data_IF_716891286075
#
_entry.id   IF_716891286075
#
_cell.length_a   1.000
_cell.length_b   1.000
_cell.length_c   1.000
_cell.angle_alpha   90.00
_cell.angle_beta   90.00
_cell.angle_gamma   90.00
#
_symmetry.space_group_name_H-M   'P 1'
#
loop_
_entity.id
_entity.type
_entity.pdbx_description
1 polymer ?
#
# COMPACT_ATOMS: atom_id res chain seq x y z
N UNK A 1 -13.76 27.44 -18.19
CA UNK A 1 -14.69 25.97 -18.25
C UNK A 1 -15.63 25.81 -17.06
N UNK A 2 -17.09 25.52 -17.74
CA UNK A 2 -18.36 25.73 -16.88
C UNK A 2 -18.92 24.40 -17.26
N UNK A 3 -18.84 23.50 -16.12
CA UNK A 3 -19.86 22.48 -15.71
C UNK A 3 -19.13 21.89 -13.79
N UNK A 4 -19.70 22.00 -13.13
CA UNK A 4 -19.73 21.90 -11.83
C UNK A 4 -19.91 20.01 -11.46
N UNK A 5 -20.06 19.65 -12.31
CA UNK A 5 -20.52 18.19 -12.05
C UNK A 5 -20.29 17.00 -13.35
N UNK A 6 -19.43 17.67 -14.07
CA UNK A 6 -18.87 16.67 -15.18
C UNK A 6 -18.26 15.24 -14.50
N UNK A 7 -17.43 15.47 -13.71
CA UNK A 7 -16.41 14.33 -13.01
C UNK A 7 -17.61 13.83 -11.97
N UNK A 8 -17.76 14.46 -10.91
CA UNK A 8 -18.82 13.19 -10.71
C UNK A 8 -20.18 12.35 -11.31
N UNK A 9 -20.64 13.14 -12.30
CA UNK A 9 -21.51 12.48 -13.37
C UNK A 9 -21.30 11.20 -14.42
N UNK A 10 -19.67 11.29 -14.79
CA UNK A 10 -18.56 10.51 -15.22
C UNK A 10 -18.95 9.69 -14.60
N UNK A 11 -18.43 9.59 -13.40
CA UNK A 11 -18.30 8.48 -12.28
C UNK A 11 -19.69 7.69 -11.52
N UNK A 12 -20.60 8.36 -11.81
CA UNK A 12 -21.94 7.70 -11.88
C UNK A 12 -22.36 7.01 -12.57
N UNK A 13 -22.26 7.31 -13.97
CA UNK A 13 -22.51 6.45 -15.63
C UNK A 13 -21.70 5.27 -15.02
N UNK A 14 -20.29 5.50 -14.81
CA UNK A 14 -19.28 4.36 -15.12
C UNK A 14 -19.85 3.44 -13.35
N UNK A 15 -20.19 3.55 -12.96
CA UNK A 15 -21.01 2.62 -11.69
C UNK A 15 -22.29 1.85 -12.25
N UNK A 16 -22.90 2.96 -13.07
CA UNK A 16 -24.48 2.76 -13.41
C UNK A 16 -23.82 1.26 -15.01
N UNK A 17 -23.01 1.78 -14.94
CA UNK A 17 -22.38 0.91 -16.28
C UNK A 17 -22.10 -0.49 -16.19
N UNK A 18 -20.96 -0.72 -17.43
CA UNK A 18 -20.63 -2.26 -17.31
C UNK A 18 -19.62 -2.38 -16.09
N UNK A 19 -19.49 -3.14 -15.95
CA UNK A 19 -18.67 -3.23 -14.76
C UNK A 19 -17.12 -3.46 -15.27
N UNK A 20 -16.44 -3.82 -16.37
CA UNK A 20 -15.23 -3.39 -16.85
C UNK A 20 -14.91 -2.36 -17.26
N UNK A 21 -16.01 -1.39 -17.30
CA UNK A 21 -15.53 -0.12 -17.78
C UNK A 21 -15.13 0.65 -16.34
N UNK A 22 -15.65 0.41 -15.32
CA UNK A 22 -15.51 0.79 -14.30
C UNK A 22 -13.70 0.33 -13.54
N UNK A 23 -13.44 -1.14 -13.37
CA UNK A 23 -12.31 -1.56 -13.11
C UNK A 23 -10.92 -0.99 -13.77
N UNK A 24 -11.39 -0.61 -15.67
CA UNK A 24 -10.26 -0.22 -16.30
C UNK A 24 -10.00 0.96 -15.67
N UNK A 25 -11.11 1.96 -15.75
CA UNK A 25 -11.22 3.01 -14.40
C UNK A 25 -10.25 2.99 -13.43
N UNK A 26 -10.58 2.21 -12.34
CA UNK A 26 -10.76 2.65 -10.96
C UNK A 26 -9.62 1.48 -10.61
N UNK A 27 -9.08 0.38 -11.42
CA UNK A 27 -8.79 -0.69 -10.38
C UNK A 27 -9.37 -1.96 -9.75
N UNK A 28 -10.50 -1.67 -9.33
CA UNK A 28 -11.84 -2.34 -8.26
C UNK A 28 -12.59 -2.55 -8.93
N UNK A 29 -13.97 -3.27 -8.09
CA UNK A 29 -15.30 -3.33 -8.34
C UNK A 29 -16.03 -2.07 -8.37
N UNK A 30 -17.37 -1.63 -8.44
CA UNK A 30 -17.93 -0.82 -8.07
C UNK A 30 -18.31 -0.83 -7.03
N UNK A 31 -18.85 -1.94 -6.47
CA UNK A 31 -18.90 -2.34 -5.18
C UNK A 31 -18.01 -2.00 -4.06
N UNK A 32 -16.80 -2.48 -4.48
CA UNK A 32 -15.53 -2.31 -3.28
C UNK A 32 -15.21 -1.02 -2.84
N UNK A 33 -15.22 0.44 -4.28
CA UNK A 33 -15.04 1.63 -4.40
C UNK A 33 -16.23 2.45 -3.68
N UNK A 34 -17.82 1.85 -3.48
CA UNK A 34 -18.84 2.35 -2.98
C UNK A 34 -18.59 1.88 -1.39
N UNK A 35 -18.07 1.12 -0.69
CA UNK A 35 -17.57 0.50 0.10
C UNK A 35 -16.47 1.83 0.81
N UNK A 36 -15.35 1.37 -0.01
CA UNK A 36 -14.15 2.04 0.24
C UNK A 36 -14.59 3.54 0.38
N UNK A 37 -15.73 4.30 -0.64
CA UNK A 37 -16.24 5.97 -0.64
C UNK A 37 -17.02 5.60 1.19
N UNK A 38 -17.71 4.62 1.49
CA UNK A 38 -18.60 5.03 2.89
C UNK A 38 -17.57 4.85 3.92
N UNK A 39 -16.70 4.11 3.57
CA UNK A 39 -15.25 3.99 5.22
C UNK A 39 -15.03 5.20 5.04
N UNK A 40 -14.04 5.64 4.29
CA UNK A 40 -13.32 7.18 4.01
C UNK A 40 -14.02 8.49 4.08
N UNK A 41 -14.90 8.44 4.02
CA UNK A 41 -16.56 9.73 4.31
C UNK A 41 -16.71 9.72 5.65
N UNK A 42 -17.14 7.89 6.53
CA UNK A 42 -17.38 7.40 8.04
C UNK A 42 -16.53 7.83 8.78
N UNK A 43 -15.40 7.66 8.73
CA UNK A 43 -13.66 7.02 9.27
C UNK A 43 -12.92 7.97 9.27
N UNK A 44 -12.47 8.48 8.27
CA UNK A 44 -11.20 9.10 7.31
C UNK A 44 -11.15 10.50 7.15
N UNK A 45 -12.21 11.13 7.35
CA UNK A 45 -12.44 12.43 6.83
C UNK A 45 -12.37 12.49 5.65
N UNK A 46 -12.71 11.88 4.08
CA UNK A 46 -12.79 12.49 3.45
C UNK A 46 -13.93 13.35 2.77
N UNK A 47 -13.58 14.34 2.35
CA UNK A 47 -14.74 15.15 2.36
C UNK A 47 -14.80 15.96 0.97
N UNK A 48 -15.57 16.37 0.17
CA UNK A 48 -15.41 17.11 -1.14
C UNK A 48 -15.71 18.44 -0.59
N UNK A 49 -15.73 19.57 -1.52
CA UNK A 49 -16.12 21.04 -1.30
C UNK A 49 -17.89 21.26 -1.53
N UNK A 50 -18.13 22.56 -1.28
CA UNK A 50 -19.41 22.80 -2.13
C UNK A 50 -19.46 21.85 -3.34
N UNK A 51 -18.83 22.20 -4.28
CA UNK A 51 -18.63 22.08 -5.97
C UNK A 51 -18.39 20.62 -6.53
N UNK A 52 -17.63 19.94 -5.17
CA UNK A 52 -17.26 18.76 -5.69
C UNK A 52 -17.49 17.96 -4.69
N UNK A 53 -17.85 16.64 -4.99
CA UNK A 53 -18.91 15.59 -3.75
C UNK A 53 -17.29 14.55 -3.09
N UNK A 54 -17.34 13.80 -2.37
CA UNK A 54 -16.23 13.19 -1.70
C UNK A 54 -16.18 11.80 -2.55
N UNK A 55 -17.25 11.96 -3.22
CA UNK A 55 -17.14 10.80 -4.75
C UNK A 55 -16.17 11.08 -5.65
N UNK A 56 -16.05 12.46 -6.22
CA UNK A 56 -15.24 13.09 -7.41
C UNK A 56 -14.10 12.89 -6.59
N UNK A 57 -13.55 13.19 -5.41
CA UNK A 57 -12.38 13.50 -4.68
C UNK A 57 -11.84 12.10 -4.96
N UNK A 58 -12.41 10.67 -4.09
CA UNK A 58 -11.86 9.48 -4.39
C UNK A 58 -11.69 9.16 -5.80
N UNK A 59 -12.62 9.28 -6.62
CA UNK A 59 -12.15 8.71 -7.87
C UNK A 59 -11.18 9.50 -8.72
N UNK A 60 -10.80 10.84 -8.32
CA UNK A 60 -9.51 11.94 -8.71
C UNK A 60 -8.40 11.39 -8.37
N UNK A 61 -8.25 10.83 -6.90
CA UNK A 61 -7.38 9.49 -6.11
C UNK A 61 -7.12 8.76 -6.49
N UNK A 62 -8.04 7.76 -6.74
CA UNK A 62 -7.90 6.28 -7.47
C UNK A 62 -7.36 6.64 -9.04
N UNK A 63 -7.79 7.03 -9.64
CA UNK A 63 -7.58 7.47 -10.93
C UNK A 63 -6.59 8.36 -11.42
N UNK A 64 -6.06 8.85 -10.35
CA UNK A 64 -4.89 9.10 -10.91
C UNK A 64 -3.78 7.94 -10.37
N UNK A 65 -3.37 7.78 -9.36
CA UNK A 65 -2.82 6.32 -8.75
C UNK A 65 -3.19 5.31 -9.71
N UNK A 66 -4.11 4.66 -10.29
CA UNK A 66 -4.76 3.55 -11.19
C UNK A 66 -3.70 4.09 -12.31
N UNK A 67 -3.53 4.97 -12.60
CA UNK A 67 -2.58 4.98 -14.50
C UNK A 67 -1.63 6.09 -14.62
N UNK A 68 -1.14 6.06 -13.34
CA UNK A 68 0.42 6.81 -13.33
C UNK A 68 0.90 8.03 -14.16
N UNK A 69 -0.58 8.60 -14.26
CA UNK A 69 -1.06 9.81 -15.29
C UNK A 69 -0.67 11.41 -14.81
N UNK A 70 -0.39 11.99 -15.74
CA UNK A 70 0.31 13.22 -15.44
C UNK A 70 -1.29 14.15 -15.04
N UNK A 71 -0.98 15.41 -13.87
CA UNK A 71 -2.02 16.02 -13.58
C UNK A 71 -3.00 16.64 -14.36
N UNK A 72 -1.84 17.35 -15.23
CA UNK A 72 -2.85 17.51 -16.49
C UNK A 72 -4.07 16.54 -17.30
N UNK A 73 -3.74 15.58 -17.40
CA UNK A 73 -4.89 13.59 -18.09
C UNK A 73 -5.79 14.05 -17.05
N UNK A 74 -5.46 14.00 -15.69
CA UNK A 74 -6.52 13.64 -14.76
C UNK A 74 -7.50 15.38 -14.58
N UNK A 75 -6.66 16.78 -14.59
CA UNK A 75 -7.57 17.59 -14.84
C UNK A 75 -8.42 17.52 -16.10
N UNK A 76 -8.13 17.33 -17.48
CA UNK A 76 -8.95 17.22 -18.45
C UNK A 76 -9.98 16.22 -18.35
N UNK A 77 -9.50 15.03 -17.87
CA UNK A 77 -11.02 14.15 -17.26
C UNK A 77 -11.72 14.14 -16.59
N UNK A 78 -11.49 15.26 -15.92
CA UNK A 78 -12.35 15.62 -14.56
C UNK A 78 -13.01 17.41 -14.56
N UNK A 79 -12.25 18.03 -15.82
CA UNK A 79 -12.42 19.40 -15.83
C UNK A 79 -12.30 20.05 -14.74
N UNK A 80 -11.01 20.09 -14.01
CA UNK A 80 -10.84 20.74 -13.14
C UNK A 80 -9.38 21.30 -13.15
N UNK A 81 -9.10 22.49 -12.18
CA UNK A 81 -7.91 23.04 -12.93
C UNK A 81 -6.60 21.90 -12.40
N UNK A 82 -5.64 22.28 -12.75
CA UNK A 82 -4.23 21.05 -12.05
C UNK A 82 -4.01 21.36 -10.69
N UNK A 83 -4.61 22.09 -9.89
CA UNK A 83 -4.75 23.26 -8.78
C UNK A 83 -5.57 22.37 -7.85
N UNK A 84 -6.54 22.28 -8.57
CA UNK A 84 -7.30 21.61 -7.97
C UNK A 84 -7.51 20.07 -7.38
N UNK A 85 -7.11 19.87 -9.36
CA UNK A 85 -6.54 17.73 -8.26
C UNK A 85 -5.93 17.77 -7.76
N UNK A 86 -4.69 18.42 -7.61
CA UNK A 86 -3.82 18.57 -6.91
C UNK A 86 -3.89 18.82 -5.03
N UNK A 87 -4.94 19.27 -4.95
CA UNK A 87 -5.65 19.77 -3.42
C UNK A 87 -6.54 18.44 -3.41
N UNK A 88 -7.34 17.93 -4.28
CA UNK A 88 -8.35 16.84 -3.67
C UNK A 88 -7.50 15.40 -4.29
N UNK A 89 -6.20 15.24 -4.76
CA UNK A 89 -5.47 14.24 -4.85
C UNK A 89 -4.59 14.27 -3.30
N UNK A 90 -4.43 14.86 -2.53
CA UNK A 90 -3.85 14.98 -1.45
C UNK A 90 -4.84 14.64 -0.39
N UNK A 91 -5.99 15.25 -0.31
CA UNK A 91 -6.94 14.83 0.45
C UNK A 91 -7.04 13.37 0.35
N UNK A 92 -7.33 13.27 -0.96
CA UNK A 92 -7.81 11.45 -0.94
C UNK A 92 -6.74 10.71 -0.23
N UNK A 93 -5.21 10.88 -1.04
CA UNK A 93 -4.23 10.24 -0.46
C UNK A 93 -3.96 10.32 1.23
N UNK A 94 -4.57 11.30 2.01
CA UNK A 94 -4.18 11.86 3.47
C UNK A 94 -5.23 10.82 3.96
N UNK A 95 -6.16 10.53 3.65
CA UNK A 95 -7.70 9.62 4.07
C UNK A 95 -7.11 8.03 3.90
N UNK A 96 -6.43 7.88 2.46
CA UNK A 96 -5.75 6.36 2.27
C UNK A 96 -4.41 5.83 2.74
N UNK A 97 -3.91 6.84 3.21
CA UNK A 97 -3.24 6.47 4.20
C UNK A 97 -3.01 5.99 5.48
N UNK A 98 -4.40 6.96 5.91
CA UNK A 98 -4.85 6.98 7.57
C UNK A 98 -5.32 5.40 7.44
N UNK A 99 -6.54 5.30 6.45
CA UNK A 99 -7.08 3.82 6.31
C UNK A 99 -5.60 2.97 6.05
N UNK A 100 -4.92 2.65 5.55
CA UNK A 100 -3.54 1.16 4.97
C UNK A 100 -3.11 1.35 6.58
N UNK A 101 -2.92 2.53 7.24
CA UNK A 101 -2.00 2.19 8.55
C UNK A 101 -2.81 1.45 9.38
N UNK A 102 -4.71 1.39 9.29
CA UNK A 102 -5.31 0.46 10.18
C UNK A 102 -5.42 -0.74 9.62
N UNK A 103 -5.20 -0.93 8.10
CA UNK A 103 -5.41 -2.03 7.28
C UNK A 103 -4.65 -3.50 7.35
N UNK A 104 -3.22 -2.33 7.14
CA UNK A 104 -1.71 -3.17 6.74
C UNK A 104 -1.25 -3.65 8.48
N UNK A 105 -1.85 -4.46 8.86
CA UNK A 105 -1.30 -5.03 10.05
C UNK A 105 -1.36 -6.70 9.81
N UNK A 106 -0.87 -7.56 10.96
CA UNK A 106 -1.48 -8.87 11.38
C UNK A 106 -3.08 -9.10 11.92
N UNK A 107 -3.91 -9.77 10.98
CA UNK A 107 -4.99 -10.00 11.68
C UNK A 107 -5.02 -10.92 13.34
N UNK A 108 -3.18 -11.75 13.36
CA UNK A 108 -3.93 -12.19 14.93
C UNK A 108 -2.25 -11.67 14.99
N UNK A 109 -1.94 -10.45 15.55
CA UNK A 109 -1.20 -9.65 15.99
C UNK A 109 -0.30 -10.55 16.85
N UNK A 110 -0.40 -11.78 17.85
CA UNK A 110 0.02 -12.56 18.74
C UNK A 110 0.95 -13.94 18.19
N UNK A 111 0.48 -13.76 16.57
CA UNK A 111 0.41 -15.22 15.63
C UNK A 111 0.53 -16.73 16.10
N UNK A 112 -1.00 -16.70 17.55
CA UNK A 112 -0.90 -17.62 18.11
C UNK A 112 -1.63 -19.14 17.06
N UNK A 113 -2.12 -18.74 15.76
CA UNK A 113 -2.34 -19.77 15.53
C UNK A 113 -1.61 -19.88 13.60
N UNK A 114 -1.10 -21.25 13.17
CA UNK A 114 -0.92 -21.52 12.48
C UNK A 114 -1.68 -21.48 11.20
N UNK A 115 -1.70 -20.57 10.10
CA UNK A 115 -2.15 -20.24 8.95
C UNK A 115 -2.82 -21.64 8.37
N UNK A 116 -4.38 -21.71 7.98
CA UNK A 116 -4.92 -22.84 7.43
C UNK A 116 -4.20 -23.22 5.68
N UNK A 117 -3.88 -22.38 5.49
CA UNK A 117 -2.67 -23.17 4.05
C UNK A 117 -1.61 -23.51 4.37
N UNK A 118 -0.79 -23.54 5.71
CA UNK A 118 0.50 -24.37 6.32
C UNK A 118 0.06 -25.79 6.79
N UNK A 119 -1.26 -25.69 7.51
CA UNK A 119 -1.74 -26.08 8.91
C UNK A 119 -2.14 -27.99 7.44
N UNK A 120 -2.66 -27.16 6.48
CA UNK A 120 -3.30 -28.29 5.56
C UNK A 120 -3.21 -28.67 4.34
N UNK A 121 -1.24 -28.40 4.15
CA UNK A 121 -0.36 -28.75 3.59
C UNK A 121 0.77 -29.53 3.38
N UNK A 122 1.07 -30.99 3.69
CA UNK A 122 1.94 -31.72 4.21
C UNK A 122 3.76 -30.96 3.67
N UNK A 123 3.51 -30.25 2.39
CA UNK A 123 4.84 -29.51 1.92
C UNK A 123 5.29 -28.65 2.62
N UNK A 124 4.33 -27.89 3.31
CA UNK A 124 4.76 -26.47 4.09
C UNK A 124 4.37 -27.10 5.49
N UNK A 125 3.68 -27.85 5.67
CA UNK A 125 4.23 -28.36 7.47
C UNK A 125 4.71 -29.59 7.47
N UNK A 126 5.76 -29.77 8.70
CA UNK A 126 5.91 -28.87 9.65
C UNK A 126 6.78 -27.76 9.61
N UNK A 127 7.77 -27.36 8.53
CA UNK A 127 8.82 -26.48 8.27
C UNK A 127 8.80 -25.29 7.95
N UNK A 128 6.98 -24.76 7.89
CA UNK A 128 6.50 -23.47 7.92
C UNK A 128 5.76 -23.27 8.98
N UNK A 129 5.76 -24.00 10.00
CA UNK A 129 4.55 -23.67 11.21
C UNK A 129 4.45 -22.39 12.01
N UNK A 130 5.87 -21.78 12.14
CA UNK A 130 6.44 -20.68 12.66
C UNK A 130 6.40 -19.32 11.92
N UNK A 131 5.79 -19.29 10.91
CA UNK A 131 6.16 -18.84 9.47
C UNK A 131 4.90 -17.89 9.51
N UNK A 132 5.05 -16.03 9.85
CA UNK A 132 3.82 -15.02 9.70
C UNK A 132 4.08 -14.72 8.22
N UNK A 133 4.75 -15.37 7.52
CA UNK A 133 4.53 -14.27 5.65
C UNK A 133 6.00 -14.36 5.47
N UNK A 134 5.62 -14.18 3.74
CA UNK A 134 6.72 -13.58 2.71
C UNK A 134 7.39 -12.97 2.97
N UNK A 135 8.71 -12.46 3.39
CA UNK A 135 9.21 -10.84 3.03
C UNK A 135 9.88 -10.58 1.51
N UNK A 136 9.96 -9.47 1.34
CA UNK A 136 10.73 -9.30 -0.28
C UNK A 136 10.85 -7.62 -0.12
N UNK A 137 11.98 -7.16 -1.03
CA UNK A 137 11.82 -6.05 -1.40
C UNK A 137 11.31 -5.53 -2.98
N UNK A 138 10.94 -4.34 -2.86
CA UNK A 138 10.35 -3.68 -4.41
C UNK A 138 10.74 -2.59 -4.41
N UNK A 139 10.99 -2.01 -5.60
CA UNK A 139 11.56 -0.94 -6.16
C UNK A 139 10.37 -0.52 -7.06
N UNK A 140 10.38 1.13 -6.92
CA UNK A 140 9.14 1.64 -7.25
C UNK A 140 10.12 3.21 -7.91
N UNK A 141 9.61 3.50 -9.16
CA UNK A 141 10.30 4.68 -9.66
C UNK A 141 10.30 5.89 -8.95
N UNK A 142 11.46 6.46 -8.65
CA UNK A 142 11.34 7.35 -7.79
C UNK A 142 11.95 8.81 -8.36
N UNK A 143 10.81 9.89 -8.09
CA UNK A 143 11.47 11.39 -8.59
C UNK A 143 11.92 12.08 -7.32
N UNK A 144 13.72 12.02 -7.20
CA UNK A 144 14.22 12.97 -6.33
C UNK A 144 14.55 14.10 -6.84
N UNK A 145 15.34 15.16 -5.70
CA UNK A 145 16.01 16.23 -6.46
C UNK A 145 17.56 15.42 -7.01
N UNK A 146 18.02 16.32 -8.24
CA UNK A 146 19.64 15.95 -8.48
C UNK A 146 20.46 15.52 -7.55
N UNK A 147 20.52 16.50 -6.44
CA UNK A 147 21.80 16.34 -5.59
C UNK A 147 21.73 14.85 -4.61
N UNK A 148 20.23 14.30 -5.11
CA UNK A 148 19.94 13.42 -3.88
C UNK A 148 20.09 11.96 -4.68
N UNK A 149 19.63 12.13 -6.50
CA UNK A 149 19.58 10.99 -7.23
C UNK A 149 20.49 9.60 -7.42
N UNK A 150 22.10 10.27 -6.71
CA UNK A 150 22.77 9.02 -7.09
C UNK A 150 22.74 8.01 -5.16
N UNK A 151 21.98 8.53 -4.27
CA UNK A 151 21.42 7.41 -3.79
C UNK A 151 20.37 6.54 -3.69
N UNK A 152 19.32 7.16 -4.98
CA UNK A 152 18.43 6.16 -5.21
C UNK A 152 18.55 5.69 -6.26
N UNK A 153 20.02 5.63 -6.61
CA UNK A 153 20.21 4.98 -8.43
C UNK A 153 20.58 3.54 -7.83
N UNK A 154 19.79 2.56 -8.03
CA UNK A 154 19.97 1.47 -8.06
C UNK A 154 20.67 0.39 -9.03
N UNK A 155 20.54 -0.58 -9.15
CA UNK A 155 21.14 -1.73 -10.26
C UNK A 155 20.77 -1.42 -11.54
N UNK A 156 20.04 -0.65 -11.41
CA UNK A 156 19.11 -0.27 -13.24
C UNK A 156 19.59 0.53 -13.53
N UNK A 157 20.04 1.68 -12.72
CA UNK A 157 20.51 2.97 -12.99
C UNK A 157 19.59 4.11 -13.44
N UNK A 158 18.36 4.31 -12.60
CA UNK A 158 17.64 4.89 -12.27
C UNK A 158 17.31 4.88 -11.27
N UNK A 159 16.78 6.24 -10.44
CA UNK A 159 16.65 6.48 -9.31
C UNK A 159 15.16 5.30 -8.93
N UNK A 160 15.39 4.70 -8.16
CA UNK A 160 13.54 4.17 -7.34
C UNK A 160 14.07 4.26 -5.70
N UNK A 161 13.39 3.40 -5.05
CA UNK A 161 12.77 3.83 -4.07
C UNK A 161 12.45 1.94 -3.53
N UNK A 162 13.17 1.42 -2.49
CA UNK A 162 13.27 0.32 -1.89
C UNK A 162 12.21 0.13 -0.90
N UNK A 163 10.91 -0.69 -1.07
CA UNK A 163 9.57 -0.54 -0.50
C UNK A 163 9.86 -2.31 -0.08
N UNK A 164 9.87 -2.66 1.16
CA UNK A 164 9.79 -4.09 1.64
C UNK A 164 8.75 -4.43 2.45
N UNK A 165 8.12 -4.96 2.27
CA UNK A 165 6.76 -5.85 2.23
C UNK A 165 7.01 -6.87 3.27
N UNK A 166 5.73 -7.11 4.12
CA UNK A 166 5.76 -8.32 4.10
C UNK A 166 4.37 -8.81 3.79
N UNK A 167 4.20 -10.37 3.34
CA UNK A 167 3.06 -10.49 2.42
C UNK A 167 2.51 -12.05 3.27
N UNK A 168 1.51 -11.74 4.24
CA UNK A 168 0.38 -13.37 4.66
C UNK A 168 0.24 -14.19 3.61
N UNK A 169 -0.26 -15.18 4.14
CA UNK A 169 -0.73 -16.32 2.99
C UNK A 169 -1.43 -16.44 2.23
N UNK A 170 -2.46 -15.22 2.77
CA UNK A 170 -3.54 -14.90 1.90
C UNK A 170 -3.27 -13.91 1.09
N UNK A 171 -1.89 -13.82 1.01
CA UNK A 171 -1.74 -12.74 -0.67
C UNK A 171 -2.09 -11.29 -0.31
N UNK A 172 -2.33 -10.87 1.38
CA UNK A 172 -2.24 -9.28 2.11
C UNK A 172 -0.95 -8.99 2.39
N UNK A 173 -0.96 -7.65 2.58
CA UNK A 173 0.16 -7.14 3.25
C UNK A 173 -0.28 -6.80 4.69
N UNK A 174 0.67 -7.27 5.21
CA UNK A 174 0.51 -7.26 7.02
C UNK A 174 1.58 -6.24 7.78
N UNK A 175 2.61 -5.92 6.90
CA UNK A 175 3.57 -5.37 6.76
C UNK A 175 4.38 -4.21 5.56
N UNK A 176 4.80 -2.99 5.64
CA UNK A 176 5.21 -2.03 4.80
C UNK A 176 6.00 -1.20 5.25
N UNK A 177 7.12 -1.04 5.03
CA UNK A 177 8.59 0.05 5.07
C UNK A 177 8.68 0.67 4.01
N UNK A 178 8.41 1.78 3.54
CA UNK A 178 8.12 2.26 2.28
C UNK A 178 9.67 3.35 2.43
N UNK A 179 10.22 3.88 1.24
CA UNK A 179 10.88 5.14 1.27
C UNK A 179 12.38 5.02 1.67
N UNK A 180 13.16 3.71 1.58
CA UNK A 180 14.43 3.74 1.33
C UNK A 180 14.82 3.59 -0.24
N UNK A 181 16.45 4.36 0.04
CA UNK A 181 16.77 4.52 -0.97
C UNK A 181 17.10 3.18 -2.40
N UNK A 182 16.59 3.52 -3.37
CA UNK A 182 17.10 2.46 -4.43
C UNK A 182 18.52 1.55 -4.11
N UNK A 183 19.57 1.86 -3.67
CA UNK A 183 20.36 1.22 -3.23
C UNK A 183 20.30 0.55 -2.24
N UNK A 184 19.74 0.68 -1.18
CA UNK A 184 19.71 -0.25 -0.34
C UNK A 184 19.36 -1.70 -0.27
N UNK A 185 19.83 -2.16 0.34
CA UNK A 185 19.66 -3.98 0.72
C UNK A 185 18.75 -3.81 1.28
N UNK A 186 17.96 -5.10 0.92
CA UNK A 186 16.59 -5.74 1.94
C UNK A 186 17.26 -6.19 3.18
N UNK A 187 18.01 -6.98 3.32
CA UNK A 187 18.59 -6.70 5.42
C UNK A 187 18.67 -5.58 5.65
N UNK A 188 19.35 -4.19 4.79
CA UNK A 188 19.31 -3.25 5.86
C UNK A 188 18.06 -2.57 6.18
N UNK A 189 17.23 -2.87 5.46
CA UNK A 189 15.50 -2.81 6.29
C UNK A 189 15.28 -3.14 6.60
N UNK A 190 15.43 -4.66 6.51
CA UNK A 190 15.19 -5.30 7.49
C UNK A 190 15.80 -5.01 9.18
N UNK A 191 16.88 -5.35 9.01
CA UNK A 191 17.73 -4.92 10.54
C UNK A 191 17.11 -3.93 11.05
N UNK A 192 16.57 -2.72 10.28
CA UNK A 192 16.11 -1.38 10.88
C UNK A 192 14.94 -1.43 10.96
N UNK A 193 14.21 -2.05 10.41
CA UNK A 193 12.75 -2.43 11.06
C UNK A 193 12.55 -3.00 12.60
N UNK A 194 13.16 -4.22 12.17
CA UNK A 194 13.18 -5.51 13.67
C UNK A 194 13.70 -3.99 14.30
N UNK A 195 14.91 -3.77 14.61
CA UNK A 195 16.21 -2.77 15.33
C UNK A 195 15.14 -1.57 16.05
N UNK A 196 14.06 -0.58 15.37
CA UNK A 196 13.76 0.39 15.70
C UNK A 196 12.40 -0.03 16.17
N UNK A 197 12.19 0.40 17.51
CA UNK A 197 10.93 0.29 17.84
C UNK A 197 9.54 1.05 17.16
N UNK A 198 9.73 2.18 16.61
CA UNK A 198 9.19 3.09 15.99
C UNK A 198 8.94 2.44 14.77
N UNK A 199 9.22 1.39 14.02
CA UNK A 199 8.71 0.42 13.29
C UNK A 199 7.80 -0.25 13.24
N UNK A 200 7.42 -0.43 14.44
CA UNK A 200 6.36 -1.52 14.64
C UNK A 200 6.28 -2.79 14.07
N UNK A 201 7.52 -3.60 13.95
CA UNK A 201 7.57 -4.71 13.11
C UNK A 201 6.92 -5.82 13.61
N UNK A 202 6.25 -6.32 13.15
CA UNK A 202 5.51 -7.57 13.58
C UNK A 202 6.62 -8.58 14.07
N UNK A 203 6.66 -9.00 15.42
CA UNK A 203 7.10 -9.94 16.38
C UNK A 203 5.74 -11.23 16.48
N UNK A 204 6.41 -12.86 17.03
CA UNK A 204 5.97 -13.89 17.16
C UNK A 204 6.41 -13.23 18.83
N UNK A 205 5.72 -14.17 19.64
CA UNK A 205 5.91 -14.69 21.55
C UNK A 205 7.41 -14.48 21.12
N UNK A 206 7.98 -13.66 23.02
CA UNK A 206 9.19 -13.40 22.96
C UNK A 206 10.16 -14.69 23.01
N UNK A 207 9.57 -16.50 23.08
CA UNK A 207 10.28 -17.40 23.01
C UNK A 207 10.10 -18.36 21.40
N UNK A 208 9.35 -17.50 20.60
CA UNK A 208 9.31 -18.38 19.35
C UNK A 208 10.28 -17.11 18.29
N UNK A 209 10.95 -17.96 17.41
CA UNK A 209 11.78 -17.88 16.59
C UNK A 209 11.21 -16.76 15.41
N UNK A 210 11.37 -15.93 15.00
CA UNK A 210 11.09 -15.22 13.44
C UNK A 210 11.45 -16.19 12.55
N UNK A 211 10.52 -16.59 11.76
CA UNK A 211 10.80 -17.45 9.99
C UNK A 211 9.98 -16.39 9.33
N UNK A 212 10.78 -15.94 8.17
CA UNK A 212 10.46 -14.74 7.43
C UNK A 212 10.90 -15.45 6.28
N UNK A 213 10.25 -15.94 4.56
CA UNK A 213 10.55 -16.65 3.42
C UNK A 213 11.56 -14.80 2.99
N UNK A 214 12.28 -15.12 2.56
CA UNK A 214 13.28 -14.46 1.37
C UNK A 214 13.71 -15.01 0.39
N UNK A 215 13.18 -14.73 -0.63
CA UNK A 215 13.47 -15.49 -1.62
C UNK A 215 13.44 -17.23 -2.17
N UNK A 216 12.70 -17.81 -0.99
CA UNK A 216 11.85 -19.29 -0.92
C UNK A 216 13.07 -19.68 0.34
N UNK A 217 14.16 -19.08 0.68
CA UNK A 217 14.94 -19.14 1.63
C UNK A 217 14.22 -19.22 3.60
N UNK A 218 14.07 -19.86 3.79
CA UNK A 218 13.77 -20.00 5.54
C UNK A 218 14.96 -19.03 6.20
N UNK A 219 14.56 -17.44 6.49
CA UNK A 219 15.38 -16.53 7.43
C UNK A 219 15.25 -17.54 8.81
N UNK A 220 16.28 -18.08 9.50
CA UNK A 220 16.14 -18.59 11.09
C UNK A 220 16.73 -17.27 11.64
N UNK A 221 15.96 -15.86 12.02
CA UNK A 221 16.63 -14.71 12.75
C UNK A 221 16.42 -15.26 14.42
N UNK A 222 17.00 -15.73 15.32
CA UNK A 222 16.97 -15.60 16.53
C UNK A 222 17.25 -14.40 17.12
N UNK A 223 16.01 -13.26 17.41
CA UNK A 223 16.10 -12.39 18.37
C UNK A 223 16.42 -12.38 19.57
N UNK A 224 17.80 -12.81 20.00
CA UNK A 224 18.48 -12.99 21.16
C UNK A 224 18.02 -11.45 21.94
N UNK A 225 17.27 -11.19 22.85
CA UNK A 225 16.79 -10.45 24.12
C UNK A 225 18.52 -10.20 24.19
N UNK A 226 19.59 -9.24 23.81
CA UNK A 226 20.76 -9.07 24.45
C UNK A 226 20.09 -7.62 25.55
N UNK A 227 19.34 -8.21 26.45
CA UNK A 227 19.47 -7.27 27.83
C UNK A 227 20.83 -8.38 28.34
N UNK A 228 21.91 -7.18 28.74
CA UNK A 228 22.47 -7.26 29.57
C UNK A 228 23.93 -6.23 29.16
#
# INVERSE_FOLDING_TARGET
MTSTQTGDKWVGELLAGHPTRFHIAFRMSPQIFTDLLYLLQTSYGLQGSQRTTAREVLAITIYTLAHKGSMRLTSERFQHSTETISRFFAIGLDALTLLAAEMIKPLDPQFMNIPAKILNDDRYMPYFKDCIGAIDGTHVDACVPVDDQVRYIGRHGTPTQNIMAICDFDMCFTYVVPGWEGSAHDSRIFQRAVNDPSCEFPHPPPDELIRCLEHQRVFDQVLTNQRS
#
